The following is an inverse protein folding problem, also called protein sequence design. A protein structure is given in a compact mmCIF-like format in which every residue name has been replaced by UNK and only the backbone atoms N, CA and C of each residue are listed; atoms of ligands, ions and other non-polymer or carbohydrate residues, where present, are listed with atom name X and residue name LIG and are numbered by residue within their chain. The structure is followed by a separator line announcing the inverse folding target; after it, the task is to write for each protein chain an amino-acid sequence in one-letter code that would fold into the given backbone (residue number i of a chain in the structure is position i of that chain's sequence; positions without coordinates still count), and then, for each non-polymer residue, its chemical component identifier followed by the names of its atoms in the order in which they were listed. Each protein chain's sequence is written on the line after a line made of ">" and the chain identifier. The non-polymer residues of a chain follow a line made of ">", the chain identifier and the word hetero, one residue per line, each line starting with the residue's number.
data_IF_318696850930
#
_entry.id   IF_318696850930
#
_cell.length_a   1.000
_cell.length_b   1.000
_cell.length_c   1.000
_cell.angle_alpha   90.00
_cell.angle_beta   90.00
_cell.angle_gamma   90.00
#
_symmetry.space_group_name_H-M   'P 1'
#
loop_
_entity.id
_entity.type
_entity.pdbx_description
1 polymer ?
#
# COMPACT_ATOMS: atom_id res chain seq x y z
N UNK A 1 -9.29 86.96 18.29
CA UNK A 1 -9.25 85.68 17.79
C UNK A 1 -8.81 85.54 16.16
N UNK A 2 -7.92 85.19 14.89
CA UNK A 2 -8.01 84.89 14.16
C UNK A 2 -8.74 83.49 13.64
N UNK A 3 -9.80 83.22 13.27
CA UNK A 3 -9.89 82.23 13.05
C UNK A 3 -9.48 81.47 11.42
N UNK A 4 -9.05 82.28 10.77
CA UNK A 4 -8.57 82.11 9.15
C UNK A 4 -7.51 81.46 9.84
N UNK A 5 -6.48 82.05 10.38
CA UNK A 5 -5.37 81.26 11.13
C UNK A 5 -5.01 79.77 11.29
N UNK A 6 -6.68 79.97 12.37
CA UNK A 6 -6.37 78.33 12.65
C UNK A 6 -6.94 77.57 11.91
N UNK A 7 -8.22 77.58 11.39
CA UNK A 7 -8.38 76.51 10.17
C UNK A 7 -6.96 76.26 9.33
N UNK A 8 -6.21 77.28 8.41
CA UNK A 8 -5.04 77.38 7.67
C UNK A 8 -4.07 75.94 8.58
N UNK A 9 -3.68 76.41 9.75
CA UNK A 9 -2.74 75.63 10.67
C UNK A 9 -3.35 74.23 10.68
N UNK A 10 -4.50 74.22 10.98
CA UNK A 10 -5.09 73.07 11.31
C UNK A 10 -5.38 71.87 9.71
N UNK A 11 -5.90 72.34 9.21
CA UNK A 11 -5.64 72.10 7.45
C UNK A 11 -4.18 71.74 6.64
N UNK A 12 -2.89 72.41 7.22
CA UNK A 12 -1.73 71.75 7.01
C UNK A 12 -1.19 70.76 7.92
N UNK A 13 -1.58 70.37 8.94
CA UNK A 13 -0.77 69.34 9.83
C UNK A 13 -2.14 68.25 9.28
N UNK A 14 -3.70 68.62 8.94
CA UNK A 14 -3.74 67.22 8.84
C UNK A 14 -3.59 66.46 7.63
N UNK A 15 -3.49 67.35 6.33
CA UNK A 15 -3.30 67.33 4.81
C UNK A 15 -1.19 66.35 5.44
N UNK A 16 -0.53 66.73 5.88
CA UNK A 16 0.65 66.17 6.42
C UNK A 16 0.66 64.97 6.91
N UNK A 17 -0.42 64.28 8.18
CA UNK A 17 -0.36 63.71 8.67
C UNK A 17 -1.13 62.47 7.61
N UNK A 18 -2.22 63.14 6.79
CA UNK A 18 -2.84 62.14 6.06
C UNK A 18 -1.53 61.75 4.54
N UNK A 19 -0.65 62.88 4.39
CA UNK A 19 0.24 61.97 3.07
C UNK A 19 1.29 61.23 3.65
N UNK A 20 1.65 60.97 5.35
CA UNK A 20 2.54 60.30 5.83
C UNK A 20 2.49 58.98 5.94
N UNK A 21 0.71 59.37 5.97
CA UNK A 21 -0.02 57.70 5.92
C UNK A 21 0.19 56.76 5.00
N UNK A 22 -0.09 57.65 4.15
CA UNK A 22 -0.26 57.24 2.45
C UNK A 22 1.23 56.61 1.95
N UNK A 23 2.15 57.42 2.34
CA UNK A 23 3.91 57.03 2.10
C UNK A 23 4.19 55.87 2.73
N UNK A 24 4.02 56.01 4.25
CA UNK A 24 4.00 54.56 5.21
C UNK A 24 3.65 53.40 4.26
N UNK A 25 1.91 53.41 4.22
CA UNK A 25 1.24 52.63 3.46
C UNK A 25 2.09 51.73 2.10
N UNK A 26 2.07 52.82 1.21
CA UNK A 26 2.92 52.78 -0.09
C UNK A 26 4.20 51.95 0.31
N UNK A 27 5.20 51.92 1.31
CA UNK A 27 6.28 51.50 1.64
C UNK A 27 6.20 49.92 2.21
N UNK A 28 5.08 49.75 3.16
CA UNK A 28 4.86 48.65 3.99
C UNK A 28 4.08 47.61 3.08
N UNK A 29 3.34 48.18 2.20
CA UNK A 29 2.22 47.36 1.27
C UNK A 29 2.90 45.88 0.40
N UNK A 30 3.97 46.19 -0.36
CA UNK A 30 4.62 45.12 -0.90
C UNK A 30 5.42 44.39 -0.34
N UNK A 31 5.45 44.50 1.17
CA UNK A 31 6.48 43.21 1.99
C UNK A 31 5.46 42.63 2.62
N UNK A 32 4.01 43.08 2.77
CA UNK A 32 2.69 42.59 3.48
C UNK A 32 2.50 41.30 2.64
N UNK A 33 1.95 41.87 1.26
CA UNK A 33 2.05 40.95 -0.09
C UNK A 33 2.78 39.64 -0.47
N UNK A 34 4.46 40.10 -0.35
CA UNK A 34 5.36 39.16 -0.76
C UNK A 34 5.26 38.33 0.88
N UNK A 35 4.62 38.58 1.99
CA UNK A 35 4.70 37.70 2.65
C UNK A 35 3.83 36.82 2.91
N UNK A 36 2.35 37.07 2.47
CA UNK A 36 1.16 35.88 1.56
C UNK A 36 1.17 35.72 0.93
N UNK A 37 2.33 36.08 0.09
CA UNK A 37 2.21 35.23 -1.51
C UNK A 37 3.25 34.18 -0.97
N UNK A 38 4.40 34.37 0.27
CA UNK A 38 5.28 33.13 0.49
C UNK A 38 4.30 32.05 1.58
N UNK A 39 3.53 32.45 2.21
CA UNK A 39 2.72 31.85 3.22
C UNK A 39 1.88 31.14 2.18
N UNK A 40 1.29 31.60 1.60
CA UNK A 40 0.79 30.85 0.36
C UNK A 40 1.26 29.45 -0.67
N UNK A 41 2.44 29.92 -0.76
CA UNK A 41 3.28 29.11 -1.71
C UNK A 41 3.97 27.86 -0.85
N UNK A 42 4.26 28.41 0.26
CA UNK A 42 4.44 27.01 1.93
C UNK A 42 3.25 26.01 1.51
N UNK A 43 2.17 26.94 1.60
CA UNK A 43 1.28 25.96 1.85
C UNK A 43 0.68 25.17 0.74
N UNK A 44 0.92 25.15 -0.51
CA UNK A 44 0.77 25.09 -1.51
C UNK A 44 1.68 23.82 -2.04
N UNK A 45 3.04 24.12 -1.83
CA UNK A 45 3.70 22.91 -1.60
C UNK A 45 3.96 22.02 -0.25
N UNK A 46 3.84 22.01 0.22
CA UNK A 46 2.96 21.11 1.37
C UNK A 46 1.98 20.06 1.21
N UNK A 47 0.64 21.12 0.46
CA UNK A 47 -0.38 20.11 0.32
C UNK A 47 -0.37 19.51 -1.11
N UNK A 48 0.54 20.06 -2.01
CA UNK A 48 1.25 19.35 -3.22
C UNK A 48 1.60 17.97 -2.96
N UNK A 49 2.42 17.93 -1.93
CA UNK A 49 3.60 16.85 -1.19
C UNK A 49 2.35 15.99 -0.18
N UNK A 50 1.81 16.42 0.60
CA UNK A 50 0.98 15.58 0.69
C UNK A 50 -0.30 15.09 -0.17
N UNK A 51 -0.48 15.60 -1.23
CA UNK A 51 -1.50 15.03 -2.28
C UNK A 51 -0.56 13.96 -2.76
N UNK A 52 0.47 14.00 -2.77
CA UNK A 52 1.59 12.88 -3.94
C UNK A 52 1.42 11.90 -2.96
N UNK A 53 2.03 11.89 -1.61
CA UNK A 53 2.78 10.86 -1.21
C UNK A 53 1.42 10.22 -0.73
N UNK A 54 0.46 11.05 -0.54
CA UNK A 54 -1.25 10.58 -0.15
C UNK A 54 -1.70 9.04 -1.14
N UNK A 55 -1.55 9.67 -2.34
CA UNK A 55 -1.66 8.88 -3.39
C UNK A 55 -0.94 7.42 -3.47
N UNK A 56 0.31 7.77 -3.56
CA UNK A 56 1.59 6.96 -3.40
C UNK A 56 1.61 5.86 -2.46
N UNK A 57 1.07 5.89 -1.43
CA UNK A 57 0.74 5.22 -0.20
C UNK A 57 -0.97 4.21 -0.33
N UNK A 58 -1.50 5.10 -0.78
CA UNK A 58 -2.61 4.07 -1.62
C UNK A 58 -2.60 3.40 -3.02
N UNK A 59 -1.48 4.06 -3.87
CA UNK A 59 -1.54 3.00 -4.68
C UNK A 59 -0.41 1.85 -4.72
N UNK A 60 0.09 2.14 -3.33
CA UNK A 60 1.38 0.58 -2.47
C UNK A 60 0.81 -0.39 -1.91
N UNK A 61 -0.97 0.40 -1.05
CA UNK A 61 -1.69 -0.94 -0.86
C UNK A 61 -1.93 -1.60 -1.80
N UNK A 62 -3.44 -0.78 -2.68
CA UNK A 62 -3.57 -1.58 -3.50
C UNK A 62 -2.62 -2.79 -4.52
N UNK A 63 -1.44 -1.89 -4.85
CA UNK A 63 -0.37 -3.09 -5.56
C UNK A 63 0.13 -4.61 -4.38
N UNK A 64 -0.46 -4.23 -3.09
CA UNK A 64 0.41 -5.33 -2.21
C UNK A 64 -0.51 -6.04 -2.39
N UNK A 65 -2.21 -5.92 -1.65
CA UNK A 65 -3.01 -6.81 -2.12
C UNK A 65 -3.08 -7.98 -3.57
N UNK A 66 -3.08 -6.65 -4.62
CA UNK A 66 -2.93 -7.72 -5.91
C UNK A 66 -1.81 -8.74 -6.15
N UNK A 67 -0.99 -8.40 -5.51
CA UNK A 67 0.58 -8.98 -5.11
C UNK A 67 0.06 -10.64 -4.21
N UNK A 68 -0.27 -10.20 -3.01
CA UNK A 68 -0.80 -11.23 -2.36
C UNK A 68 -1.96 -12.30 -2.38
N UNK A 69 -3.44 -11.07 -3.59
CA UNK A 69 -3.85 -12.25 -4.08
C UNK A 69 -3.42 -13.29 -5.17
N UNK A 70 -2.60 -12.80 -6.24
CA UNK A 70 -1.68 -13.41 -7.01
C UNK A 70 -0.94 -14.81 -6.25
N UNK A 71 -0.25 -14.15 -5.38
CA UNK A 71 0.69 -15.04 -4.19
C UNK A 71 -0.56 -16.36 -3.62
N UNK A 72 -1.66 -16.06 -3.41
CA UNK A 72 -2.66 -17.47 -3.05
C UNK A 72 -3.15 -18.16 -4.32
N UNK A 73 -3.05 -17.58 -5.68
CA UNK A 73 -3.39 -18.54 -6.49
C UNK A 73 -1.66 -19.27 -7.14
N UNK A 74 -0.55 -18.89 -6.90
CA UNK A 74 0.43 -19.48 -7.04
C UNK A 74 1.23 -20.20 -6.33
N UNK A 75 0.95 -20.23 -5.04
CA UNK A 75 0.59 -21.53 -4.14
C UNK A 75 -0.38 -22.39 -3.93
N UNK A 76 -0.91 -22.40 -4.67
CA UNK A 76 -2.33 -23.17 -4.85
C UNK A 76 -1.30 -24.91 -5.48
N UNK A 77 -1.44 -25.86 -4.65
CA UNK A 77 -1.00 -27.14 -5.20
C UNK A 77 -1.27 -27.55 -6.35
N UNK A 78 -2.48 -27.08 -6.53
CA UNK A 78 -3.29 -27.35 -8.17
C UNK A 78 -2.19 -27.03 -9.41
N UNK A 79 -1.70 -25.49 -9.30
CA UNK A 79 -1.55 -24.97 -9.85
C UNK A 79 0.48 -25.12 -9.83
N UNK A 80 0.66 -25.64 -8.66
CA UNK A 80 2.07 -26.12 -8.56
C UNK A 80 2.64 -27.22 -9.33
N UNK A 81 1.59 -28.24 -9.14
CA UNK A 81 1.53 -29.75 -9.97
C UNK A 81 1.50 -29.10 -11.18
N UNK A 82 1.06 -28.45 -12.04
CA UNK A 82 0.42 -28.14 -12.99
C UNK A 82 1.70 -27.80 -13.96
N UNK A 83 2.64 -26.85 -13.21
CA UNK A 83 4.03 -26.51 -13.57
C UNK A 83 4.95 -27.17 -13.25
N UNK A 84 4.98 -28.20 -12.52
CA UNK A 84 6.02 -28.84 -12.05
C UNK A 84 6.17 -30.35 -12.35
N UNK A 85 5.26 -30.70 -12.73
CA UNK A 85 4.87 -32.32 -13.28
C UNK A 85 5.83 -32.87 -14.57
N UNK A 86 6.77 -33.49 -14.54
CA UNK A 86 7.84 -33.18 -15.69
C UNK A 86 7.86 -35.10 -15.69
N UNK A 87 8.03 -35.45 -16.90
CA UNK A 87 8.10 -36.84 -17.20
C UNK A 87 9.05 -37.58 -16.64
N UNK A 88 9.12 -38.82 -15.48
CA UNK A 88 10.62 -39.47 -15.22
C UNK A 88 11.43 -38.91 -14.17
N UNK A 89 10.46 -38.02 -13.43
CA UNK A 89 11.10 -37.38 -11.83
C UNK A 89 10.61 -38.17 -10.91
N UNK A 90 11.79 -38.48 -10.28
CA UNK A 90 11.81 -39.04 -8.86
C UNK A 90 10.60 -37.89 -7.62
N UNK A 91 9.43 -38.55 -7.52
CA UNK A 91 8.12 -38.19 -6.49
C UNK A 91 8.64 -37.23 -5.31
N UNK A 92 9.99 -37.60 -4.76
CA UNK A 92 11.12 -36.35 -3.58
C UNK A 92 11.37 -35.47 -4.63
N UNK A 93 12.00 -35.30 -6.07
CA UNK A 93 12.16 -34.10 -6.19
C UNK A 93 11.31 -33.13 -6.75
N UNK A 94 9.49 -33.53 -7.21
CA UNK A 94 8.79 -32.50 -7.23
C UNK A 94 8.15 -32.45 -5.55
N UNK A 95 7.96 -33.12 -5.12
CA UNK A 95 7.78 -32.70 -3.44
C UNK A 95 8.82 -31.45 -3.15
N UNK A 96 10.16 -31.34 -3.16
CA UNK A 96 11.31 -30.60 -2.71
C UNK A 96 10.67 -29.55 -3.37
N UNK A 97 10.67 -29.55 -4.88
CA UNK A 97 10.16 -28.41 -5.99
C UNK A 97 9.25 -27.20 -5.42
N UNK A 98 8.51 -28.06 -5.08
CA UNK A 98 7.03 -27.50 -4.96
C UNK A 98 7.36 -26.32 -3.27
N UNK A 99 7.62 -27.17 -2.48
CA UNK A 99 7.65 -26.47 -1.14
C UNK A 99 8.76 -25.68 -1.31
N UNK A 100 9.83 -25.96 -2.32
CA UNK A 100 10.52 -24.58 -2.33
C UNK A 100 9.84 -23.48 -3.21
N UNK A 101 9.14 -24.03 -4.23
CA UNK A 101 8.21 -22.53 -4.91
C UNK A 101 7.56 -21.63 -4.43
N UNK A 102 6.48 -22.59 -2.97
CA UNK A 102 5.92 -22.04 -2.28
C UNK A 102 6.80 -20.45 -1.00
N UNK A 103 7.83 -21.51 -0.91
CA UNK A 103 9.07 -20.63 0.09
C UNK A 103 9.17 -19.35 -0.52
N UNK A 104 9.51 -19.52 -2.22
CA UNK A 104 10.32 -18.40 -2.88
C UNK A 104 9.00 -17.40 -2.80
N UNK A 105 8.04 -18.20 -3.39
CA UNK A 105 7.10 -16.86 -3.46
C UNK A 105 6.62 -15.79 -2.68
N UNK A 106 6.59 -17.00 -1.11
CA UNK A 106 6.43 -16.04 0.25
C UNK A 106 7.73 -15.02 0.19
N UNK A 107 8.91 -15.54 0.17
CA UNK A 107 9.87 -14.38 0.29
C UNK A 107 9.56 -13.03 -0.84
N UNK A 108 9.37 -13.30 -2.16
CA UNK A 108 8.85 -12.49 -2.98
C UNK A 108 8.02 -11.17 -2.66
N UNK A 109 7.16 -11.85 -1.57
CA UNK A 109 5.70 -10.93 -1.27
C UNK A 109 5.91 -10.57 -0.11
N UNK A 110 7.02 -10.83 0.69
CA UNK A 110 7.18 -10.56 2.14
C UNK A 110 7.06 -9.24 2.49
N UNK A 111 7.51 -8.50 1.80
CA UNK A 111 7.55 -6.80 1.85
C UNK A 111 6.15 -5.96 2.06
N UNK A 112 5.28 -6.93 1.10
CA UNK A 112 3.66 -6.51 0.87
C UNK A 112 3.12 -6.60 2.66
N UNK A 113 3.68 -6.72 3.59
CA UNK A 113 3.07 -7.00 4.89
C UNK A 113 2.96 -5.70 5.58
N UNK A 114 4.32 -4.59 4.96
CA UNK A 114 3.92 -3.32 5.41
C UNK A 114 2.36 -2.55 4.89
N UNK A 115 1.99 -3.03 3.97
CA UNK A 115 0.86 -1.83 3.40
C UNK A 115 -0.71 -2.25 3.23
N UNK A 116 -0.36 -3.92 4.45
CA UNK A 116 -1.95 -4.81 4.48
C UNK A 116 -1.74 -4.42 6.00
N UNK A 117 -3.14 -4.75 6.26
CA UNK A 117 -3.70 -5.30 7.97
C UNK A 117 -2.93 -6.69 8.24
N UNK A 118 -2.81 -6.61 9.74
CA UNK A 118 -2.39 -7.29 10.73
C UNK A 118 -2.72 -8.71 9.92
N UNK A 119 -4.27 -8.29 10.45
CA UNK A 119 -5.11 -9.86 10.26
C UNK A 119 -4.85 -10.30 8.49
N UNK A 120 -5.48 -9.45 7.58
CA UNK A 120 -4.56 -10.30 6.00
C UNK A 120 -3.28 -10.55 6.14
N UNK A 121 -2.25 -10.09 6.47
CA UNK A 121 -1.26 -10.52 6.63
C UNK A 121 -1.30 -12.02 7.58
N UNK A 122 -2.04 -12.12 8.30
CA UNK A 122 -1.86 -13.80 8.99
C UNK A 122 -2.62 -14.44 8.41
N UNK A 123 -3.58 -14.37 7.72
CA UNK A 123 -4.26 -15.11 6.64
C UNK A 123 -3.26 -15.61 5.68
N UNK A 124 -2.61 -14.82 5.54
CA UNK A 124 -1.55 -15.13 3.58
C UNK A 124 -0.94 -16.10 4.65
N UNK A 125 0.25 -15.53 5.97
CA UNK A 125 1.35 -16.91 6.62
C UNK A 125 0.54 -18.37 6.76
N UNK A 126 -0.58 -18.04 7.61
CA UNK A 126 -1.48 -19.43 7.74
C UNK A 126 -1.35 -20.71 6.60
N UNK A 127 -2.11 -19.10 5.21
CA UNK A 127 -2.21 -20.44 4.32
C UNK A 127 -1.17 -20.79 3.88
N UNK A 128 -0.17 -20.07 4.07
CA UNK A 128 1.37 -20.89 3.75
C UNK A 128 2.08 -21.92 4.18
N UNK A 129 1.41 -21.43 5.35
CA UNK A 129 2.01 -22.73 6.75
C UNK A 129 1.46 -23.92 6.26
N UNK A 130 0.24 -24.01 6.58
CA UNK A 130 -1.25 -25.21 5.87
C UNK A 130 -0.43 -25.14 4.37
N UNK A 131 -0.31 -25.12 3.82
CA UNK A 131 -0.05 -25.75 1.99
C UNK A 131 0.92 -26.28 2.46
N UNK A 132 2.34 -25.61 2.75
CA UNK A 132 3.20 -27.08 3.07
C UNK A 132 3.29 -27.73 4.29
N UNK A 133 2.59 -27.56 4.95
CA UNK A 133 1.88 -29.02 6.29
C UNK A 133 0.74 -30.02 4.80
N UNK A 134 0.29 -29.72 4.12
CA UNK A 134 -0.48 -30.16 2.74
C UNK A 134 0.20 -31.25 2.04
N UNK A 135 1.19 -30.73 1.36
CA UNK A 135 1.85 -31.27 0.86
C UNK A 135 3.60 -31.92 1.63
N UNK A 136 3.69 -31.89 3.14
CA UNK A 136 4.57 -33.06 4.00
C UNK A 136 3.86 -34.22 3.78
N UNK A 137 1.82 -34.14 4.50
CA UNK A 137 1.29 -34.87 4.73
C UNK A 137 0.89 -35.55 3.83
N UNK A 138 1.01 -35.37 2.51
CA UNK A 138 0.88 -36.57 1.12
C UNK A 138 2.00 -36.86 0.99
N UNK A 139 3.60 -36.61 1.07
CA UNK A 139 4.55 -37.04 0.82
C UNK A 139 4.50 -38.49 2.16
N UNK A 140 3.99 -38.15 3.50
CA UNK A 140 4.96 -39.10 4.30
C UNK A 140 4.27 -40.86 4.46
N UNK A 141 3.24 -40.86 3.40
CA UNK A 141 2.95 -42.42 3.01
C UNK A 141 3.34 -43.71 2.43
N UNK A 142 3.76 -42.48 0.85
CA UNK A 142 4.30 -42.72 -0.24
C UNK A 142 5.70 -42.71 -0.72
N UNK A 143 5.98 -44.44 -1.59
CA UNK A 143 7.13 -44.28 -1.95
C UNK A 143 6.69 -44.33 -3.31
N UNK A 144 6.01 -44.00 -4.08
CA UNK A 144 5.64 -44.28 -5.26
C UNK A 144 5.77 -42.76 -6.36
N UNK A 145 4.94 -43.05 -7.63
CA UNK A 145 5.49 -42.26 -8.67
C UNK A 145 4.27 -40.94 -8.61
N UNK A 146 5.35 -39.68 -9.13
CA UNK A 146 5.45 -38.32 -8.56
C UNK A 146 3.43 -38.28 -9.14
N UNK A 147 2.95 -39.02 -10.11
CA UNK A 147 1.55 -38.60 -10.46
C UNK A 147 0.50 -39.61 -9.28
N UNK A 148 1.03 -40.67 -8.61
CA UNK A 148 0.16 -41.04 -7.67
C UNK A 148 0.25 -39.55 -6.22
N UNK A 149 1.67 -39.48 -5.89
CA UNK A 149 1.67 -37.83 -4.94
C UNK A 149 0.71 -36.82 -5.35
N UNK A 150 0.85 -36.77 -7.14
CA UNK A 150 -0.08 -35.50 -7.44
C UNK A 150 -1.53 -35.51 -7.08
N UNK A 151 -1.97 -36.45 -7.28
CA UNK A 151 -3.71 -37.36 -6.97
C UNK A 151 -3.58 -37.24 -5.56
N UNK A 152 -3.33 -37.58 -4.97
CA UNK A 152 -3.53 -37.75 -3.30
C UNK A 152 -3.04 -35.88 -3.03
N UNK A 153 -2.20 -35.34 -3.03
CA UNK A 153 -2.37 -33.76 -2.95
C UNK A 153 -3.80 -32.94 -3.42
N UNK A 154 -4.48 -33.37 -4.45
CA UNK A 154 -5.26 -32.83 -5.27
C UNK A 154 -6.47 -33.42 -4.36
N UNK A 155 -6.72 -34.72 -3.79
CA UNK A 155 -7.76 -35.11 -3.22
C UNK A 155 -7.98 -34.51 -1.43
N UNK A 156 -6.29 -34.75 -1.29
CA UNK A 156 -6.68 -33.67 0.09
C UNK A 156 -7.42 -32.00 -0.03
N UNK A 157 -6.79 -31.75 -1.01
CA UNK A 157 -7.65 -30.16 -1.39
C UNK A 157 -8.96 -30.11 -1.61
N UNK A 158 -9.22 -31.40 -2.52
CA UNK A 158 -10.84 -31.18 -2.24
C UNK A 158 -11.75 -31.44 -1.46
N UNK A 159 -10.69 -32.34 0.11
CA UNK A 159 -11.53 -32.54 0.88
C UNK A 159 -11.79 -31.21 2.18
N UNK A 160 -10.67 -30.14 1.56
CA UNK A 160 -10.81 -29.25 2.82
C UNK A 160 -12.07 -28.10 2.09
N UNK A 161 -12.77 -27.98 3.80
CA UNK A 161 -13.66 -26.99 3.70
C UNK A 161 -13.96 -26.40 4.87
N UNK A 162 -14.06 -25.22 4.79
CA UNK A 162 -14.09 -24.11 3.78
C UNK A 162 -12.43 -24.52 3.38
N UNK A 163 -12.35 -24.07 1.80
CA UNK A 163 -10.84 -23.73 0.48
C UNK A 163 -10.39 -22.84 1.65
N UNK A 164 -9.17 -22.73 2.05
CA UNK A 164 -8.40 -22.17 2.62
C UNK A 164 -8.17 -20.58 1.43
N UNK A 165 -7.71 -21.31 0.47
CA UNK A 165 -7.20 -20.29 -0.46
C UNK A 165 -8.42 -19.65 -1.04
N UNK A 166 -9.64 -19.83 -1.22
CA UNK A 166 -10.55 -18.95 -1.66
C UNK A 166 -11.03 -17.57 -0.23
N UNK A 167 -10.82 -18.71 0.72
CA UNK A 167 -10.95 -17.84 2.17
C UNK A 167 -9.96 -16.98 2.75
N UNK A 168 -8.59 -16.97 2.53
CA UNK A 168 -7.87 -16.13 2.21
C UNK A 168 -8.29 -14.67 0.99
N UNK A 169 -8.03 -15.33 -0.16
CA UNK A 169 -8.17 -14.30 -1.54
C UNK A 169 -9.76 -13.18 -0.53
N UNK A 170 -10.90 -14.00 0.02
CA UNK A 170 -12.35 -13.35 0.33
C UNK A 170 -11.75 -12.13 1.37
N UNK A 171 -11.04 -12.67 2.41
CA UNK A 171 -10.68 -11.53 3.36
C UNK A 171 -9.62 -10.42 2.55
N UNK A 172 -8.59 -10.84 1.98
CA UNK A 172 -7.86 -9.83 1.13
C UNK A 172 -8.60 -9.14 0.16
N UNK A 173 -9.72 -9.39 -0.54
CA UNK A 173 -10.36 -8.90 -1.51
C UNK A 173 -11.42 -7.80 -0.60
N UNK A 174 -12.00 -8.15 0.65
CA UNK A 174 -13.31 -7.38 1.80
C UNK A 174 -11.67 -5.95 2.05
N UNK A 175 -10.58 -6.38 2.81
CA UNK A 175 -9.91 -5.32 3.04
C UNK A 175 -9.40 -4.52 1.83
N UNK A 176 -9.16 -4.92 0.89
CA UNK A 176 -8.50 -4.37 -0.54
C UNK A 176 -9.47 -2.96 -0.59
N UNK A 177 -10.98 -3.44 -0.52
CA UNK A 177 -12.12 -2.20 -0.91
C UNK A 177 -12.52 -1.57 0.34
N UNK A 178 -11.97 -1.57 1.78
CA UNK A 178 -12.08 -0.57 2.71
C UNK A 178 -11.27 0.64 2.69
#
# INVERSE_FOLDING_TARGET
>A
MDYIEFFKNLFLIAFGVCAGLILAFRLVWPKIEALIIKTKMLDKKMSEQKGSTGGEREQLKAGAYERLLLFTSRIEPRNLIARHLEDNQHVRTLHLRLIQEVDNEFQYNFTQQLYVSADAWEAVRLLKENTVILLNNAMKDHTDTQEVYAEEVLKFLSTLRPDPYQTTQLILKQEANR
#
